data_IF_544843883196
#
_entry.id   IF_544843883196
#
_cell.length_a   1.000
_cell.length_b   1.000
_cell.length_c   1.000
_cell.angle_alpha   90.00
_cell.angle_beta   90.00
_cell.angle_gamma   90.00
#
_symmetry.space_group_name_H-M   'P 1'
#
loop_
_entity.id
_entity.type
_entity.pdbx_description
1 polymer ?
#
# COMPACT_ATOMS: atom_id res chain seq x y z
N UNK A 1 12.01 8.86 -13.84
CA UNK A 1 11.06 8.45 -12.30
C UNK A 1 10.67 9.32 -12.04
N UNK A 2 9.04 9.57 -11.82
CA UNK A 2 8.52 10.40 -10.98
C UNK A 2 8.69 9.98 -9.58
N UNK A 3 8.82 11.66 -8.83
CA UNK A 3 9.01 11.29 -7.52
C UNK A 3 7.47 10.56 -6.66
N UNK A 4 8.28 10.11 -5.42
CA UNK A 4 7.12 9.52 -4.88
C UNK A 4 7.39 8.93 -3.34
N UNK A 5 6.41 8.85 -2.31
CA UNK A 5 7.31 8.31 -1.00
C UNK A 5 6.58 7.15 -1.08
N UNK A 6 6.95 5.93 0.24
CA UNK A 6 6.43 4.72 0.19
C UNK A 6 6.06 5.31 1.84
N UNK A 7 4.66 4.06 2.25
CA UNK A 7 4.44 3.77 3.54
C UNK A 7 4.39 2.38 3.90
N UNK A 8 5.01 2.06 4.04
CA UNK A 8 4.49 0.06 4.25
C UNK A 8 4.75 -0.17 5.92
N UNK A 9 3.43 -0.49 6.00
CA UNK A 9 2.68 -1.03 7.23
C UNK A 9 3.13 -2.34 6.94
N UNK A 10 3.97 -2.60 8.49
CA UNK A 10 4.23 -3.75 9.29
C UNK A 10 3.28 -4.36 10.52
N UNK A 11 2.53 -3.78 10.73
CA UNK A 11 1.70 -3.29 11.78
C UNK A 11 0.37 -4.61 11.80
N UNK A 12 0.15 -5.63 12.28
CA UNK A 12 -0.79 -7.15 12.49
C UNK A 12 -0.05 -7.89 13.69
N UNK A 13 -1.07 -8.16 14.12
CA UNK A 13 -0.63 -9.30 15.72
C UNK A 13 -0.40 -10.81 15.02
N UNK A 14 -0.10 -11.23 13.88
CA UNK A 14 0.68 -12.46 13.75
C UNK A 14 0.13 -13.29 14.00
N UNK A 15 -0.99 -13.66 14.61
CA UNK A 15 -1.76 -14.23 15.67
C UNK A 15 -2.20 -15.88 14.77
N UNK A 16 -2.04 -16.35 13.36
CA UNK A 16 -2.27 -16.80 12.60
C UNK A 16 -0.89 -17.62 12.63
N UNK A 17 0.28 -17.08 12.75
CA UNK A 17 1.66 -17.51 12.37
C UNK A 17 2.32 -17.59 13.64
N UNK A 18 1.79 -18.24 15.06
CA UNK A 18 2.61 -18.79 16.21
C UNK A 18 3.05 -17.24 17.28
N UNK A 19 2.44 -15.80 16.87
CA UNK A 19 2.91 -14.74 17.37
C UNK A 19 3.89 -14.11 16.65
N UNK A 20 4.50 -14.44 15.87
CA UNK A 20 5.98 -14.35 14.96
C UNK A 20 5.73 -13.26 14.02
N UNK A 21 6.58 -12.43 14.09
CA UNK A 21 6.83 -11.15 13.39
C UNK A 21 6.65 -11.33 11.68
N UNK A 22 5.51 -11.40 11.21
CA UNK A 22 5.07 -12.17 10.03
C UNK A 22 5.97 -11.34 8.67
N UNK A 23 6.12 -9.76 8.45
CA UNK A 23 6.87 -9.17 8.11
C UNK A 23 8.15 -9.45 7.94
N UNK A 24 8.93 -9.94 9.10
CA UNK A 24 10.16 -10.58 9.17
C UNK A 24 10.45 -12.24 8.51
N UNK A 25 9.76 -12.78 8.44
CA UNK A 25 9.87 -14.16 7.72
C UNK A 25 10.72 -14.09 6.19
N UNK A 26 11.51 -15.26 5.99
CA UNK A 26 12.18 -14.77 4.60
C UNK A 26 11.22 -15.82 3.92
N UNK A 27 11.30 -15.21 2.52
CA UNK A 27 10.76 -16.02 1.08
C UNK A 27 12.12 -15.99 -0.02
N UNK A 28 12.38 -16.68 -0.62
CA UNK A 28 13.57 -17.10 -0.91
C UNK A 28 14.65 -16.41 -0.31
N UNK A 29 14.96 -16.81 1.12
CA UNK A 29 15.96 -16.55 2.35
C UNK A 29 16.06 -14.83 2.09
N UNK A 30 15.28 -14.14 2.05
CA UNK A 30 15.02 -12.68 2.31
C UNK A 30 13.85 -12.25 2.84
N UNK A 31 13.87 -11.86 3.60
CA UNK A 31 12.48 -11.52 5.08
C UNK A 31 11.69 -10.51 4.14
N UNK A 32 10.54 -10.74 4.19
CA UNK A 32 9.25 -9.99 3.02
C UNK A 32 8.89 -8.16 3.25
N UNK A 33 9.44 -7.82 4.63
CA UNK A 33 9.56 -6.26 4.60
C UNK A 33 10.80 -5.79 3.61
N UNK A 34 11.85 -6.43 3.71
CA UNK A 34 13.08 -6.20 3.07
C UNK A 34 13.05 -6.40 1.18
N UNK A 35 11.93 -7.54 0.90
CA UNK A 35 11.78 -7.19 -0.46
C UNK A 35 10.95 -6.36 -0.81
N UNK A 36 10.01 -5.94 -0.02
CA UNK A 36 8.64 -5.02 -0.24
C UNK A 36 9.75 -3.52 -0.06
N UNK A 37 11.00 -3.19 0.72
CA UNK A 37 11.22 -2.29 1.16
C UNK A 37 12.80 -1.81 -0.22
N UNK A 38 12.89 -3.29 -1.03
CA UNK A 38 13.64 -3.27 -2.09
C UNK A 38 12.70 -3.07 -3.47
N UNK A 39 11.78 -2.96 -3.64
CA UNK A 39 11.07 -3.05 -4.33
C UNK A 39 10.31 -1.35 -4.55
N UNK A 40 10.35 -0.60 -3.42
CA UNK A 40 10.51 0.94 -3.55
C UNK A 40 12.08 1.32 -3.51
N UNK A 41 12.80 1.13 -3.47
CA UNK A 41 13.88 1.57 -3.49
C UNK A 41 14.52 2.89 -3.83
N UNK A 42 13.52 3.52 -4.66
CA UNK A 42 13.84 4.69 -5.26
C UNK A 42 12.82 5.87 -4.70
N UNK A 43 11.76 5.02 -3.61
CA UNK A 43 11.20 5.99 -3.00
C UNK A 43 11.77 6.86 -2.06
N UNK A 44 11.25 8.13 -1.90
CA UNK A 44 12.17 9.40 -1.23
C UNK A 44 10.56 10.17 -0.63
N UNK A 45 10.80 10.27 0.64
CA UNK A 45 11.08 9.41 2.44
C UNK A 45 10.59 7.67 1.88
N UNK A 46 11.39 6.65 2.51
CA UNK A 46 11.16 5.83 2.97
C UNK A 46 10.38 5.20 3.83
N UNK A 47 9.24 4.54 4.60
CA UNK A 47 8.38 4.62 6.03
C UNK A 47 8.44 3.18 6.37
N UNK A 48 8.26 2.94 7.41
CA UNK A 48 8.03 1.64 7.88
C UNK A 48 7.22 1.99 8.77
N UNK A 49 5.86 1.57 9.10
CA UNK A 49 4.50 1.87 10.08
C UNK A 49 4.67 0.49 10.98
N UNK A 50 5.15 0.27 12.52
CA UNK A 50 4.90 -1.18 12.88
C UNK A 50 6.21 -1.31 14.14
N UNK A 51 5.67 -2.33 14.95
CA UNK A 51 7.15 -2.34 15.75
C UNK A 51 8.02 -3.38 14.35
N UNK A 52 9.23 -3.10 14.87
CA UNK A 52 10.60 -3.89 14.43
C UNK A 52 12.15 -3.12 14.08
N UNK A 53 13.16 -3.42 14.14
CA UNK A 53 14.39 -2.76 14.26
C UNK A 53 13.76 -1.58 13.08
N UNK A 54 14.77 -0.65 13.33
CA UNK A 54 15.36 0.14 12.44
C UNK A 54 16.00 0.20 11.34
N UNK A 55 15.69 0.79 10.06
CA UNK A 55 16.66 0.01 8.81
C UNK A 55 16.73 1.39 7.86
N UNK A 56 18.16 1.27 7.79
CA UNK A 56 18.84 2.16 7.06
C UNK A 56 18.34 2.83 5.85
N UNK A 57 18.21 4.22 6.30
CA UNK A 57 17.37 5.08 5.06
C UNK A 57 16.25 4.94 4.89
N UNK A 58 15.69 4.25 5.87
CA UNK A 58 14.25 4.01 6.39
C UNK A 58 13.40 4.60 7.46
N UNK A 59 12.35 5.55 7.29
CA UNK A 59 12.11 6.63 8.87
C UNK A 59 10.82 4.89 9.18
N UNK A 60 11.28 5.25 10.33
CA UNK A 60 10.36 3.88 11.33
C UNK A 60 9.11 4.71 12.15
N UNK A 61 8.18 4.27 12.43
CA UNK A 61 7.22 5.40 13.13
C UNK A 61 5.89 3.92 13.28
N UNK A 62 5.31 4.28 14.69
CA UNK A 62 4.32 3.30 14.89
C UNK A 62 3.01 4.44 15.30
N UNK A 63 1.75 3.64 14.79
CA UNK A 63 0.44 4.19 15.20
C UNK A 63 0.22 4.32 16.62
N UNK A 64 -0.87 5.26 16.81
CA UNK A 64 -0.52 5.84 18.38
C UNK A 64 -2.44 5.29 18.49
N UNK A 65 -3.37 4.57 19.53
CA UNK A 65 -2.37 4.12 20.58
C UNK A 65 -1.71 2.66 19.54
N UNK A 66 -0.60 1.95 20.02
CA UNK A 66 -0.36 0.75 19.19
C UNK A 66 -1.04 -0.51 19.20
N UNK A 67 -1.11 -1.40 17.79
CA UNK A 67 -2.38 -1.88 17.13
C UNK A 67 -3.77 -1.25 16.49
N UNK A 68 -3.49 0.01 16.72
CA UNK A 68 -5.19 0.95 16.85
C UNK A 68 -5.25 0.75 15.68
N UNK A 69 -4.86 0.09 14.46
CA UNK A 69 -5.51 -0.61 13.13
C UNK A 69 -4.80 0.11 11.98
N UNK A 70 -5.22 -0.20 10.76
CA UNK A 70 -4.73 0.43 9.34
C UNK A 70 -4.83 2.05 9.19
N UNK A 71 -5.69 2.34 9.65
CA UNK A 71 -6.03 3.91 9.55
C UNK A 71 -5.31 4.36 10.26
N UNK A 72 -5.12 4.20 11.45
CA UNK A 72 -4.29 5.00 12.20
C UNK A 72 -2.55 4.70 11.65
N UNK A 73 -2.55 3.47 11.36
CA UNK A 73 -0.90 4.03 10.91
C UNK A 73 -0.98 3.86 9.38
N UNK A 74 -1.61 4.36 8.67
CA UNK A 74 -1.53 5.59 7.26
C UNK A 74 -1.45 7.02 7.97
N UNK A 75 -2.21 7.28 9.21
CA UNK A 75 -2.33 8.68 9.75
C UNK A 75 -0.36 8.90 9.99
N UNK A 76 0.33 7.71 11.05
CA UNK A 76 1.18 7.82 11.65
C UNK A 76 2.47 8.15 10.67
N UNK A 77 1.77 7.41 9.64
CA UNK A 77 2.92 7.47 7.84
C UNK A 77 2.87 8.65 7.36
N UNK A 78 1.42 8.79 7.18
CA UNK A 78 1.41 10.47 6.48
C UNK A 78 2.36 11.85 6.99
N UNK A 79 1.94 11.58 8.62
CA UNK A 79 2.51 12.57 9.43
C UNK A 79 3.85 12.74 8.80
N UNK A 80 4.70 12.00 8.71
CA UNK A 80 5.96 11.81 8.35
C UNK A 80 6.66 12.06 7.03
N UNK A 81 5.65 12.31 5.72
CA UNK A 81 5.51 13.21 4.63
C UNK A 81 5.70 15.15 4.60
N UNK A 82 6.16 15.27 3.87
CA UNK A 82 6.03 16.70 3.23
C UNK A 82 5.08 16.66 2.53
N UNK A 83 4.37 17.85 2.55
CA UNK A 83 3.52 18.29 1.88
C UNK A 83 3.17 18.60 0.33
N UNK A 84 4.58 18.62 -0.21
CA UNK A 84 4.66 18.75 -1.83
C UNK A 84 5.20 16.97 -2.55
N UNK A 85 5.35 16.16 -1.89
CA UNK A 85 5.10 14.70 -2.05
C UNK A 85 4.10 14.35 -3.01
N UNK A 86 4.17 13.95 -4.31
CA UNK A 86 3.07 14.12 -5.31
C UNK A 86 2.37 12.81 -5.37
N UNK A 87 2.91 11.54 -4.55
CA UNK A 87 2.12 10.33 -4.48
C UNK A 87 3.27 9.46 -3.41
N UNK A 88 2.41 8.90 -3.16
CA UNK A 88 2.72 7.84 -1.75
C UNK A 88 2.44 6.36 -2.42
N UNK A 89 3.23 5.39 -2.29
CA UNK A 89 2.88 3.57 -2.08
C UNK A 89 2.43 3.89 -0.62
N UNK A 90 0.86 3.37 -0.83
CA UNK A 90 0.91 2.59 0.34
C UNK A 90 0.91 0.96 0.53
N UNK A 91 1.87 0.15 1.45
CA UNK A 91 1.66 -1.04 0.91
C UNK A 91 2.11 -1.91 2.46
N UNK A 92 1.46 -3.18 2.45
CA UNK A 92 1.32 -4.42 3.02
C UNK A 92 2.90 -4.89 3.34
N UNK A 93 3.50 -5.36 4.70
CA UNK A 93 5.19 -5.33 4.50
C UNK A 93 5.40 -6.84 4.24
N UNK A 94 4.27 -7.45 3.95
CA UNK A 94 4.29 -8.76 3.66
C UNK A 94 3.89 -9.35 2.35
N UNK A 95 4.05 -8.65 1.38
CA UNK A 95 4.03 -8.84 -0.05
C UNK A 95 5.33 -9.04 -0.83
N UNK A 96 5.97 -10.88 -0.44
CA UNK A 96 7.05 -10.65 -1.24
C UNK A 96 7.46 -10.95 -2.15
N UNK A 97 6.57 -10.64 -3.10
CA UNK A 97 6.36 -10.74 -4.76
C UNK A 97 6.25 -9.42 -5.49
N UNK A 98 5.64 -8.25 -4.36
CA UNK A 98 5.66 -6.99 -4.94
C UNK A 98 7.28 -6.67 -6.03
N UNK A 99 7.25 -5.84 -6.95
CA UNK A 99 8.25 -5.96 -7.53
C UNK A 99 8.17 -4.38 -7.89
N UNK A 100 9.62 -3.71 -8.45
CA UNK A 100 9.36 -2.16 -8.30
C UNK A 100 8.52 -1.56 -10.11
N UNK A 101 8.58 -2.55 -10.90
CA UNK A 101 7.63 -2.78 -12.49
C UNK A 101 5.74 -2.71 -11.75
N UNK A 102 5.68 -3.19 -10.70
CA UNK A 102 4.31 -3.22 -10.56
C UNK A 102 4.17 -2.00 -9.50
N UNK A 103 4.99 -1.31 -8.68
CA UNK A 103 4.84 0.04 -8.26
C UNK A 103 4.72 0.96 -9.43
N UNK A 104 5.65 0.70 -10.37
CA UNK A 104 5.50 1.71 -11.55
C UNK A 104 4.57 2.16 -12.79
N UNK A 105 3.99 0.75 -12.84
CA UNK A 105 2.55 0.78 -13.20
C UNK A 105 1.38 1.57 -12.81
N UNK A 106 1.69 1.22 -11.63
CA UNK A 106 0.66 1.85 -10.32
C UNK A 106 0.57 3.72 -10.80
N UNK A 107 1.95 3.98 -10.22
CA UNK A 107 2.27 5.09 -10.36
C UNK A 107 2.28 6.08 -12.37
N UNK A 108 2.49 5.16 -13.26
CA UNK A 108 2.07 5.82 -14.44
C UNK A 108 0.51 5.74 -14.25
N UNK A 109 -0.78 4.82 -13.83
CA UNK A 109 -1.72 5.29 -14.05
C UNK A 109 -2.25 6.11 -12.89
N UNK A 110 -1.83 6.69 -11.92
CA UNK A 110 -1.80 7.43 -11.20
C UNK A 110 -1.87 8.90 -11.76
N UNK A 111 -1.26 8.99 -12.93
CA UNK A 111 -0.37 9.93 -13.43
C UNK A 111 -1.62 9.86 -15.27
N UNK A 112 -1.72 9.09 -15.72
CA UNK A 112 -2.75 9.03 -16.30
C UNK A 112 -3.74 9.92 -16.17
N UNK A 113 -3.62 11.68 -17.43
CA UNK A 113 -5.23 12.28 -17.81
C UNK A 113 -5.61 11.38 -19.03
N UNK A 114 -6.92 11.50 -18.96
CA UNK A 114 -7.78 11.52 -20.43
C UNK A 114 -8.46 9.89 -20.24
N UNK A 115 -9.30 10.03 -21.25
CA UNK A 115 -10.93 9.36 -21.27
C UNK A 115 -10.20 7.68 -21.89
N UNK A 116 -11.40 7.12 -20.56
CA UNK A 116 -11.63 5.69 -20.63
C UNK A 116 -12.91 5.72 -22.31
N UNK A 117 -12.61 4.80 -22.80
CA UNK A 117 -13.55 4.19 -23.93
C UNK A 117 -14.28 3.56 -23.38
N UNK A 118 -15.47 3.58 -23.23
CA UNK A 118 -16.92 2.74 -22.69
C UNK A 118 -17.86 2.76 -23.48
N UNK A 119 -17.76 2.12 -24.79
CA UNK A 119 -19.04 1.70 -25.51
C UNK A 119 -19.54 3.01 -26.21
N UNK A 120 -18.49 3.44 -27.39
CA UNK A 120 -19.26 4.81 -28.08
C UNK A 120 -19.64 6.14 -27.72
N UNK A 121 -19.76 6.38 -26.34
CA UNK A 121 -19.81 7.02 -25.49
C UNK A 121 -18.50 8.29 -25.04
N UNK A 122 -17.69 9.13 -26.16
CA UNK A 122 -16.74 9.78 -25.48
C UNK A 122 -16.98 10.80 -24.26
N UNK A 123 -16.81 10.37 -23.03
CA UNK A 123 -17.26 11.47 -22.47
C UNK A 123 -15.68 12.00 -21.66
N UNK A 124 -15.47 12.90 -21.92
CA UNK A 124 -13.87 13.58 -21.95
C UNK A 124 -14.22 13.97 -20.15
N UNK A 125 -14.22 13.32 -19.60
CA UNK A 125 -14.05 13.39 -17.94
C UNK A 125 -12.56 12.52 -17.37
N UNK A 126 -11.56 13.50 -18.10
CA UNK A 126 -9.58 13.53 -17.50
C UNK A 126 -10.05 14.00 -16.40
N UNK A 127 -10.81 13.43 -15.21
CA UNK A 127 -10.16 14.07 -14.22
C UNK A 127 -9.35 13.23 -13.19
N UNK A 128 -8.35 13.99 -12.42
CA UNK A 128 -7.44 13.50 -11.66
C UNK A 128 -8.07 12.49 -10.50
N UNK A 129 -7.17 11.50 -10.85
CA UNK A 129 -7.77 10.18 -9.32
C UNK A 129 -6.62 10.66 -8.57
N UNK A 130 -7.52 10.45 -7.41
CA UNK A 130 -7.01 10.27 -6.09
C UNK A 130 -5.85 9.00 -5.67
N UNK A 131 -6.17 7.87 -6.60
CA UNK A 131 -5.29 6.44 -6.12
C UNK A 131 -5.30 5.45 -7.41
N UNK A 132 -4.41 4.51 -7.21
CA UNK A 132 -4.46 3.43 -8.21
C UNK A 132 -3.89 2.55 -7.15
N UNK A 133 -4.57 1.52 -7.57
CA UNK A 133 -4.43 0.23 -7.25
C UNK A 133 -4.84 -1.16 -7.89
N UNK A 134 -4.00 -2.39 -7.09
CA UNK A 134 -4.35 -3.33 -8.12
C UNK A 134 -5.89 -4.23 -7.95
N UNK A 135 -6.66 -4.54 -8.71
CA UNK A 135 -7.41 -5.27 -8.66
C UNK A 135 -7.49 -6.88 -8.75
N UNK A 136 -7.93 -7.70 -7.80
CA UNK A 136 -8.19 -9.66 -8.16
C UNK A 136 -9.60 -9.83 -9.15
N UNK A 137 -9.12 -11.08 -9.77
CA UNK A 137 -9.91 -11.54 -10.62
C UNK A 137 -11.44 -11.73 -10.21
N UNK A 138 -11.54 -11.37 -8.81
CA UNK A 138 -13.04 -11.09 -8.28
C UNK A 138 -13.42 -9.53 -7.99
N UNK A 139 -12.51 -8.54 -9.00
CA UNK A 139 -13.05 -7.35 -8.49
C UNK A 139 -12.34 -6.40 -7.11
N UNK A 140 -11.99 -7.18 -5.99
CA UNK A 140 -11.39 -6.86 -5.13
C UNK A 140 -10.14 -5.99 -5.15
N UNK A 141 -10.60 -4.77 -4.51
CA UNK A 141 -9.31 -3.78 -4.53
C UNK A 141 -8.11 -3.68 -3.72
N UNK A 142 -6.86 -4.19 -3.71
CA UNK A 142 -5.78 -4.45 -3.54
C UNK A 142 -5.56 -3.17 -2.78
N UNK A 143 -5.65 -2.24 -1.66
CA UNK A 143 -5.82 -1.43 -1.22
C UNK A 143 -4.41 -0.90 -0.52
N UNK A 144 -3.71 -1.97 0.31
CA UNK A 144 -2.37 -1.94 0.50
C UNK A 144 -1.79 -2.24 -0.16
N UNK A 145 -1.42 -2.76 -1.66
CA UNK A 145 -1.04 -2.57 -3.00
C UNK A 145 -1.10 -1.53 -3.55
N UNK A 146 -0.83 -0.43 -3.45
CA UNK A 146 -1.75 1.04 -4.01
C UNK A 146 -0.64 2.10 -4.07
N UNK A 147 -0.97 3.42 -5.10
CA UNK A 147 -0.41 4.36 -4.88
C UNK A 147 -2.10 5.63 -5.04
N UNK A 148 -1.43 6.66 -4.28
CA UNK A 148 -2.33 7.79 -3.44
C UNK A 148 -1.87 9.39 -3.67
N UNK A 149 -2.39 9.93 -3.99
CA UNK A 149 -2.06 11.81 -3.64
C UNK A 149 -2.30 11.61 -2.23
N UNK A 150 -0.73 12.39 -1.72
CA UNK A 150 -1.33 11.97 -0.38
C UNK A 150 -2.46 13.20 0.42
N UNK A 151 -2.25 13.93 -0.18
CA UNK A 151 -3.72 15.30 0.23
C UNK A 151 -4.72 14.65 -0.32
N UNK A 152 -5.24 14.05 -0.80
CA UNK A 152 -6.24 13.24 -1.00
C UNK A 152 -6.40 12.41 0.16
N UNK A 153 -5.54 11.90 0.82
CA UNK A 153 -5.43 10.88 1.85
C UNK A 153 -5.70 11.59 3.15
N UNK A 154 -4.72 12.73 3.01
CA UNK A 154 -4.75 13.44 4.17
C UNK A 154 -6.72 13.73 4.57
N UNK A 155 -7.18 15.21 3.24
CA UNK A 155 -8.21 15.37 3.59
C UNK A 155 -9.68 13.78 3.50
N UNK A 156 -9.11 12.43 3.19
CA UNK A 156 -10.24 11.97 3.36
C UNK A 156 -10.05 11.42 5.03
N UNK A 157 -8.70 11.51 5.59
CA UNK A 157 -8.73 11.29 6.98
C UNK A 157 -8.83 11.98 7.79
N UNK A 158 -8.74 13.60 7.63
CA UNK A 158 -9.66 14.85 8.20
C UNK A 158 -10.71 14.38 8.61
N UNK A 159 -11.57 13.96 7.18
CA UNK A 159 -13.40 14.10 6.72
C UNK A 159 -13.23 12.23 8.02
N UNK A 160 -12.92 11.53 7.77
CA UNK A 160 -12.87 10.28 8.93
C UNK A 160 -13.22 10.86 10.15
N UNK A 161 -12.14 11.51 10.73
CA UNK A 161 -11.89 11.74 12.05
C UNK A 161 -13.10 12.69 12.63
N UNK A 162 -13.43 13.27 11.37
CA UNK A 162 -14.26 14.17 11.85
C UNK A 162 -15.71 13.20 12.10
N UNK A 163 -16.28 12.34 11.18
CA UNK A 163 -17.65 11.34 11.42
C UNK A 163 -17.37 10.75 12.87
N UNK A 164 -15.82 10.20 12.98
CA UNK A 164 -15.86 9.28 14.22
C UNK A 164 -15.56 10.28 15.58
N UNK A 165 -15.74 11.05 15.58
CA UNK A 165 -15.64 12.63 16.61
C UNK A 165 -14.35 12.41 17.71
N UNK A 166 -13.57 12.15 16.24
CA UNK A 166 -11.90 12.73 16.58
C UNK A 166 -10.82 11.23 17.15
N UNK A 167 -11.43 9.80 16.78
CA UNK A 167 -11.04 9.12 17.12
C UNK A 167 -10.99 7.57 15.89
N UNK A 168 -10.42 7.48 15.22
CA UNK A 168 -9.58 6.47 14.26
C UNK A 168 -9.27 5.39 14.56
N UNK A 169 -9.11 5.17 15.88
CA UNK A 169 -9.09 3.82 16.44
C UNK A 169 -9.76 2.68 15.79
N UNK A 170 -9.12 1.46 15.52
CA UNK A 170 -9.98 0.51 14.61
C UNK A 170 -10.87 0.76 13.43
N UNK A 171 -10.52 1.89 12.58
CA UNK A 171 -11.21 1.93 11.68
C UNK A 171 -10.31 1.30 10.70
N UNK A 172 -11.16 0.39 9.75
CA UNK A 172 -10.83 -0.12 8.86
C UNK A 172 -10.44 0.80 7.31
N UNK A 173 -9.38 0.53 6.75
CA UNK A 173 -8.85 0.96 5.51
C UNK A 173 -9.91 0.95 4.51
N UNK A 174 -11.22 0.42 4.56
CA UNK A 174 -12.30 0.63 3.43
C UNK A 174 -12.93 2.19 3.70
N UNK A 175 -13.08 2.44 4.68
CA UNK A 175 -13.79 3.58 5.52
C UNK A 175 -12.67 5.16 4.94
N UNK A 176 -11.50 4.57 5.07
CA UNK A 176 -10.71 6.06 4.59
C UNK A 176 -10.67 5.92 2.95
N UNK A 177 -11.04 4.98 2.43
CA UNK A 177 -10.85 5.40 0.91
C UNK A 177 -12.37 5.26 0.02
N UNK A 178 -13.32 5.18 0.97
CA UNK A 178 -14.73 5.10 0.94
C UNK A 178 -14.66 6.12 -0.44
N UNK A 179 -14.57 7.46 -0.25
CA UNK A 179 -14.74 8.49 -0.82
C UNK A 179 -13.86 9.02 -1.98
N UNK A 180 -12.84 7.91 -2.36
CA UNK A 180 -12.05 8.65 -3.39
C UNK A 180 -12.01 7.72 -4.24
N UNK A 181 -11.64 8.60 -5.99
CA UNK A 181 -11.51 7.97 -6.79
C UNK A 181 -10.27 7.52 -7.38
N UNK A 182 -10.57 5.92 -7.31
CA UNK A 182 -10.02 5.07 -7.19
C UNK A 182 -9.46 4.64 -8.89
N UNK A 183 -8.41 4.33 -9.05
CA UNK A 183 -8.57 3.59 -10.87
C UNK A 183 -8.21 2.31 -10.45
N UNK A 184 -9.09 1.31 -11.02
CA UNK A 184 -8.71 -0.30 -11.11
C UNK A 184 -7.46 -0.67 -11.77
N UNK A 185 -6.68 -1.11 -11.62
CA UNK A 185 -5.65 -1.54 -12.39
C UNK A 185 -5.97 -3.37 -12.73
N UNK A 186 -5.56 -3.70 -13.61
CA UNK A 186 -5.58 -5.27 -14.07
C UNK A 186 -3.82 -5.21 -14.15
N UNK A 187 -3.37 -6.70 -13.18
CA UNK A 187 -2.56 -7.04 -13.26
C UNK A 187 -2.08 -8.12 -14.93
N UNK A 188 -0.78 -8.01 -15.56
CA UNK A 188 -0.62 -8.15 -16.81
C UNK A 188 0.63 -9.04 -17.04
N UNK A 189 1.41 -8.79 -16.34
CA UNK A 189 2.79 -9.05 -16.11
C UNK A 189 2.79 -10.83 -15.79
N UNK A 190 4.32 -11.41 -16.08
CA UNK A 190 4.10 -12.60 -16.67
C UNK A 190 4.48 -13.87 -15.15
N UNK A 191 4.50 -13.16 -13.87
CA UNK A 191 4.67 -13.26 -12.65
C UNK A 191 3.15 -13.55 -11.80
N UNK A 192 3.71 -14.00 -10.69
CA UNK A 192 2.41 -14.10 -9.53
C UNK A 192 1.96 -12.71 -9.59
N UNK A 193 0.94 -12.43 -8.42
CA UNK A 193 0.08 -11.21 -7.85
C UNK A 193 1.05 -10.30 -7.06
N UNK A 194 1.27 -8.94 -7.54
CA UNK A 194 2.54 -8.15 -6.63
C UNK A 194 1.80 -8.00 -5.61
N UNK A 195 0.39 -8.35 -5.42
CA UNK A 195 -0.07 -8.14 -4.02
C UNK A 195 -0.20 -9.28 -2.71
N UNK A 196 0.61 -10.39 -3.50
CA UNK A 196 0.24 -11.91 -2.73
C UNK A 196 0.54 -12.04 -1.64
N UNK A 197 -0.65 -11.50 -0.35
CA UNK A 197 0.19 -11.40 0.92
C UNK A 197 0.45 -13.04 1.82
N UNK A 198 1.12 -12.60 2.90
CA UNK A 198 1.41 -14.50 3.42
C UNK A 198 0.81 -14.77 4.41
N UNK A 199 0.04 -14.53 4.69
CA UNK A 199 -1.45 -14.87 5.76
C UNK A 199 -1.18 -16.02 6.37
N UNK A 200 -1.19 -17.03 6.04
CA UNK A 200 -0.63 -18.35 6.60
C UNK A 200 1.12 -19.37 5.94
N UNK A 201 1.73 -20.20 6.82
CA UNK A 201 2.67 -21.32 6.33
C UNK A 201 2.75 -21.57 4.86
N UNK A 202 1.11 -21.66 4.29
CA UNK A 202 0.52 -22.32 3.18
C UNK A 202 1.57 -21.03 2.17
N UNK A 203 0.93 -20.19 2.45
CA UNK A 203 1.13 -19.08 1.14
C UNK A 203 2.63 -18.10 1.12
N UNK A 204 3.44 -18.73 2.44
CA UNK A 204 4.86 -18.85 2.33
C UNK A 204 5.03 -19.89 1.55
N UNK A 205 4.89 -21.43 1.80
CA UNK A 205 5.12 -22.48 0.72
C UNK A 205 5.04 -21.96 -0.81
N UNK A 206 4.15 -21.28 -0.93
CA UNK A 206 3.18 -20.69 -2.55
C UNK A 206 4.50 -19.35 -2.71
N UNK A 207 4.93 -18.94 -2.43
CA UNK A 207 5.84 -18.07 -2.27
C UNK A 207 7.32 -18.47 -2.70
N UNK A 208 7.45 -19.16 -1.75
CA UNK A 208 8.53 -20.12 -1.75
C UNK A 208 8.59 -20.53 -3.55
N UNK A 209 7.54 -21.21 -3.90
CA UNK A 209 7.49 -22.12 -5.03
C UNK A 209 7.67 -20.84 -6.16
N UNK A 210 7.65 -19.65 -6.02
CA UNK A 210 7.91 -18.94 -7.22
C UNK A 210 9.14 -18.26 -7.57
N UNK A 211 9.90 -18.64 -5.96
CA UNK A 211 11.23 -18.07 -5.94
C UNK A 211 12.30 -18.99 -7.04
N UNK A 212 11.97 -20.01 -7.19
CA UNK A 212 12.28 -20.70 -7.55
C UNK A 212 13.02 -20.69 -9.20
#
# INVERSE_FOLDING_TARGET
MTAYAAVVLAGGAGRRMGGRDKPAMPVGGVPMRERVLAAVADASPRIVVGPGPAVAGVRLTREVPPGGGPVAAVAAGLALLDTDVPAVALLAADLPLLTRSAVGDLLDQLHRTGVERHDGATSASGAAVDGACYVDGAGRRQTLCGVWRPAALRTALDRLTVRRGGDVTGAPLRELLADLSVRAVSWHGDGPEPWFDCDTERDLRRAEGWMR
#
